data_IF_334536851022
#
_entry.id   IF_334536851022
#
_cell.length_a   1.000
_cell.length_b   1.000
_cell.length_c   1.000
_cell.angle_alpha   90.00
_cell.angle_beta   90.00
_cell.angle_gamma   90.00
#
_symmetry.space_group_name_H-M   'P 1'
#
loop_
_entity.id
_entity.type
_entity.pdbx_description
1 polymer ?
#
# COMPACT_ATOMS: atom_id res chain seq x y z
N UNK A 1 13.25 18.62 2.03
CA UNK A 1 12.79 19.41 3.54
C UNK A 1 13.09 20.78 3.84
N UNK A 2 12.52 21.49 4.58
CA UNK A 2 12.73 22.74 5.18
C UNK A 2 13.36 22.50 6.35
N UNK A 3 14.76 22.76 6.55
CA UNK A 3 16.10 22.74 7.17
C UNK A 3 15.84 23.00 9.01
N UNK A 4 14.66 23.57 9.50
CA UNK A 4 14.14 23.54 10.57
C UNK A 4 12.87 22.60 10.65
N UNK A 5 12.65 21.76 10.05
CA UNK A 5 11.86 20.86 9.87
C UNK A 5 10.26 21.50 9.86
N UNK A 6 10.02 22.52 9.34
CA UNK A 6 8.96 22.98 9.20
C UNK A 6 7.70 22.77 8.14
N UNK A 7 8.27 21.84 6.92
CA UNK A 7 7.86 20.94 6.24
C UNK A 7 8.57 20.12 5.18
N UNK A 8 8.10 19.51 4.93
CA UNK A 8 8.97 18.54 3.73
C UNK A 8 7.92 18.37 2.88
N UNK A 9 8.67 18.66 1.32
CA UNK A 9 7.84 18.05 0.09
C UNK A 9 8.07 16.88 -0.35
N UNK A 10 7.77 15.90 -1.22
CA UNK A 10 8.43 14.86 -2.48
C UNK A 10 8.31 15.13 -3.15
N UNK A 11 9.26 15.47 -3.80
CA UNK A 11 9.65 16.25 -5.28
C UNK A 11 10.17 15.05 -6.13
N UNK A 12 9.38 14.29 -6.52
CA UNK A 12 9.44 13.37 -7.70
C UNK A 12 8.04 13.21 -8.19
N UNK A 13 8.04 12.85 -9.52
CA UNK A 13 7.22 12.72 -10.63
C UNK A 13 6.82 10.73 -10.29
N UNK A 14 6.21 10.53 -10.82
CA UNK A 14 5.52 8.80 -10.52
C UNK A 14 5.34 8.94 -11.87
N UNK A 15 6.71 8.67 -12.71
CA UNK A 15 6.66 8.10 -14.29
C UNK A 15 6.49 6.61 -14.52
N UNK A 16 5.63 5.64 -15.25
CA UNK A 16 5.18 4.15 -15.31
C UNK A 16 5.14 4.30 -16.91
N UNK A 17 5.21 3.07 -17.29
CA UNK A 17 5.13 2.86 -18.65
C UNK A 17 3.76 2.17 -18.94
N UNK A 18 3.18 2.80 -19.77
CA UNK A 18 1.86 2.64 -19.72
C UNK A 18 1.08 0.90 -19.85
N UNK A 19 1.59 0.38 -20.84
CA UNK A 19 1.08 -0.87 -20.68
C UNK A 19 1.66 -1.89 -19.71
N UNK A 20 2.77 -1.80 -19.44
CA UNK A 20 3.08 -2.20 -17.53
C UNK A 20 1.97 -1.90 -16.53
N UNK A 21 1.81 -0.80 -16.57
CA UNK A 21 1.18 -0.07 -15.57
C UNK A 21 -0.38 -0.83 -15.56
N UNK A 22 -0.87 -0.46 -17.13
CA UNK A 22 -2.30 -1.08 -16.89
C UNK A 22 -2.23 -2.93 -16.79
N UNK A 23 -1.32 -3.64 -17.63
CA UNK A 23 -0.96 -4.78 -16.58
C UNK A 23 -1.44 -5.26 -15.54
N UNK A 24 -0.36 -3.89 -14.69
CA UNK A 24 -0.34 -4.67 -13.12
C UNK A 24 -1.53 -4.31 -12.18
N UNK A 25 -2.34 -3.41 -12.89
CA UNK A 25 -3.86 -3.08 -12.68
C UNK A 25 -4.72 -4.30 -12.96
N UNK A 26 -4.66 -4.81 -13.95
CA UNK A 26 -5.00 -5.88 -14.48
C UNK A 26 -5.22 -7.27 -14.06
N UNK A 27 -3.52 -7.42 -13.35
CA UNK A 27 -3.54 -8.58 -11.93
C UNK A 27 -3.74 -8.38 -10.64
N UNK A 28 -3.66 -6.84 -10.44
CA UNK A 28 -4.46 -6.45 -9.12
C UNK A 28 -6.47 -6.90 -9.49
N UNK A 29 -7.00 -6.30 -10.32
CA UNK A 29 -8.23 -6.76 -10.74
C UNK A 29 -8.67 -8.25 -10.45
N UNK A 30 -7.87 -9.05 -10.84
CA UNK A 30 -8.27 -10.35 -11.16
C UNK A 30 -7.92 -11.12 -9.38
N UNK A 31 -6.86 -10.67 -8.74
CA UNK A 31 -6.41 -11.08 -7.35
C UNK A 31 -7.20 -10.46 -6.52
N UNK A 32 -7.62 -9.23 -6.42
CA UNK A 32 -8.67 -9.05 -5.55
C UNK A 32 -10.14 -9.40 -5.83
N UNK A 33 -10.62 -9.74 -7.26
CA UNK A 33 -11.88 -10.49 -7.81
C UNK A 33 -12.09 -12.00 -6.40
N UNK A 34 -11.05 -12.79 -6.70
CA UNK A 34 -10.68 -13.88 -5.82
C UNK A 34 -10.70 -13.52 -4.34
N UNK A 35 -9.96 -12.78 -3.94
CA UNK A 35 -10.04 -12.83 -2.82
C UNK A 35 -11.49 -12.39 -2.57
N UNK A 36 -12.05 -11.31 -2.85
CA UNK A 36 -13.60 -11.13 -2.46
C UNK A 36 -14.71 -11.99 -2.85
N UNK A 37 -14.54 -13.29 -3.45
CA UNK A 37 -15.12 -14.50 -4.29
C UNK A 37 -14.82 -15.38 -2.66
N UNK A 38 -13.89 -15.33 -2.17
CA UNK A 38 -12.89 -16.87 -1.69
C UNK A 38 -13.00 -16.05 0.10
N UNK A 39 -13.23 -15.22 0.48
CA UNK A 39 -13.14 -14.80 1.82
C UNK A 39 -14.29 -14.50 2.14
N UNK A 40 -14.66 -15.07 3.41
CA UNK A 40 -16.08 -15.46 3.66
C UNK A 40 -16.74 -14.37 4.64
N UNK A 41 -15.70 -13.65 5.62
CA UNK A 41 -15.94 -12.38 6.02
C UNK A 41 -15.03 -11.77 5.78
N UNK A 42 -15.03 -10.33 5.37
CA UNK A 42 -14.41 -9.45 4.89
C UNK A 42 -14.82 -8.22 5.87
N UNK A 43 -13.70 -8.25 6.70
CA UNK A 43 -13.74 -6.82 7.65
C UNK A 43 -13.31 -5.56 6.88
N UNK A 44 -14.11 -4.84 7.03
CA UNK A 44 -13.29 -3.68 6.33
C UNK A 44 -12.55 -2.46 7.79
N UNK A 45 -11.84 -1.54 7.12
CA UNK A 45 -11.02 -1.42 7.83
C UNK A 45 -12.18 0.42 8.64
N UNK A 46 -12.11 0.78 10.24
CA UNK A 46 -12.67 1.81 10.85
C UNK A 46 -12.02 2.78 10.19
N UNK A 47 -12.49 3.85 10.10
CA UNK A 47 -12.34 5.65 9.85
C UNK A 47 -12.58 6.27 10.77
N UNK A 48 -12.10 7.11 11.50
CA UNK A 48 -10.73 7.42 11.80
C UNK A 48 -9.67 6.38 11.89
N UNK A 49 -8.81 5.96 11.41
CA UNK A 49 -8.01 4.69 11.86
C UNK A 49 -7.22 4.80 13.22
N UNK A 50 -7.14 6.22 13.65
CA UNK A 50 -6.44 6.43 15.26
C UNK A 50 -7.21 7.60 15.63
N UNK A 51 -7.40 7.73 16.95
CA UNK A 51 -7.93 8.07 17.61
C UNK A 51 -7.75 9.95 17.87
N UNK A 52 -8.69 11.07 17.61
CA UNK A 52 -8.38 12.17 17.58
C UNK A 52 -7.46 13.08 19.17
N UNK A 53 -7.39 12.34 20.40
CA UNK A 53 -6.31 12.88 20.68
C UNK A 53 -5.05 12.04 20.90
N UNK A 54 -4.74 10.72 20.52
CA UNK A 54 -3.66 10.39 20.38
C UNK A 54 -2.17 10.86 19.36
N UNK A 55 -1.22 11.16 19.89
CA UNK A 55 -0.16 11.95 19.14
C UNK A 55 0.05 10.75 17.87
N UNK A 56 0.83 11.77 16.58
CA UNK A 56 1.18 10.36 15.53
C UNK A 56 2.13 9.81 15.89
N UNK A 57 2.51 8.97 15.27
CA UNK A 57 3.29 7.47 15.29
C UNK A 57 4.46 8.00 15.28
N UNK A 58 5.54 7.97 15.36
CA UNK A 58 7.02 8.33 15.54
C UNK A 58 7.23 6.82 14.09
N UNK A 59 7.62 6.91 13.26
CA UNK A 59 8.31 6.11 12.44
C UNK A 59 8.72 4.90 12.85
N UNK A 60 10.81 5.69 13.37
CA UNK A 60 11.92 5.38 14.00
C UNK A 60 11.10 4.16 14.79
N UNK A 61 10.25 4.23 15.78
CA UNK A 61 9.56 3.84 17.29
C UNK A 61 9.00 2.43 16.73
N UNK A 62 8.05 2.60 15.96
CA UNK A 62 6.81 2.02 16.07
C UNK A 62 6.80 1.43 14.32
N UNK A 63 7.86 1.33 13.16
CA UNK A 63 7.52 1.05 12.10
C UNK A 63 8.86 0.49 11.16
N UNK A 64 9.81 1.45 11.58
CA UNK A 64 10.83 0.95 10.37
C UNK A 64 11.81 -0.65 10.71
N UNK A 65 11.30 -1.08 12.11
CA UNK A 65 12.06 -2.24 12.82
C UNK A 65 11.00 -3.53 11.99
N UNK A 66 9.75 -3.08 11.71
CA UNK A 66 8.60 -3.63 11.48
C UNK A 66 8.66 -4.46 10.06
N UNK A 67 8.89 -5.63 9.61
CA UNK A 67 8.20 -6.06 8.66
C UNK A 67 7.22 -5.89 7.74
N UNK A 68 7.07 -5.11 6.51
CA UNK A 68 5.69 -5.15 5.95
C UNK A 68 5.24 -6.26 5.38
N UNK A 69 3.67 -6.54 5.41
CA UNK A 69 2.86 -7.43 5.02
C UNK A 69 3.17 -7.61 3.58
N UNK A 70 2.82 -9.01 2.90
CA UNK A 70 2.89 -9.74 2.01
C UNK A 70 1.87 -8.77 1.05
N UNK A 71 2.18 -7.91 -0.23
CA UNK A 71 1.77 -7.08 -1.39
C UNK A 71 1.02 -7.92 -1.75
N UNK A 72 0.15 -7.54 -2.73
CA UNK A 72 -1.31 -8.39 -3.26
C UNK A 72 0.20 -8.63 -4.58
N UNK A 73 0.28 -10.02 -4.76
CA UNK A 73 0.62 -10.22 -6.04
C UNK A 73 0.00 -11.60 -6.85
N UNK A 74 0.36 -11.36 -8.38
CA UNK A 74 -0.71 -12.87 -8.92
C UNK A 74 0.63 -13.76 -9.17
N UNK A 75 0.57 -14.75 -8.90
CA UNK A 75 1.85 -15.53 -9.14
C UNK A 75 1.53 -16.13 -10.61
N UNK A 76 2.79 -15.86 -11.10
CA UNK A 76 2.81 -15.94 -12.40
C UNK A 76 3.38 -17.08 -12.99
N UNK A 77 2.90 -17.89 -14.37
CA UNK A 77 4.08 -19.07 -14.61
C UNK A 77 5.29 -18.67 -15.02
N UNK A 78 6.56 -19.47 -14.72
CA UNK A 78 7.48 -19.14 -15.40
C UNK A 78 7.90 -19.31 -16.61
N UNK A 79 7.05 -20.51 -16.68
CA UNK A 79 7.17 -21.09 -18.81
C UNK A 79 6.75 -20.10 -19.46
N UNK A 80 5.57 -19.41 -19.16
CA UNK A 80 4.69 -18.47 -19.94
C UNK A 80 4.94 -17.37 -19.84
#
# INVERSE_FOLDING_TARGET
YHITGAITFVDEISWVIEPVFVVQWGAMWIMMRREKRDRRNFKRMRFPPFDGDEPPLDYADNILDVEPLEAIQLQLDPDE
#
